data_IF_814840093900
#
_entry.id   IF_814840093900
#
_cell.length_a   1.000
_cell.length_b   1.000
_cell.length_c   1.000
_cell.angle_alpha   90.00
_cell.angle_beta   90.00
_cell.angle_gamma   90.00
#
_symmetry.space_group_name_H-M   'P 1'
#
loop_
_entity.id
_entity.type
_entity.pdbx_description
1 polymer ?
#
# COMPACT_ATOMS: atom_id res chain seq x y z
N UNK A 1 16.61 -49.39 -35.47
CA UNK A 1 16.85 -48.90 -33.81
C UNK A 1 15.49 -47.84 -33.99
N UNK A 2 15.02 -48.05 -32.49
CA UNK A 2 13.52 -47.66 -32.77
C UNK A 2 12.93 -46.41 -32.83
N UNK A 3 11.50 -46.73 -33.43
CA UNK A 3 10.85 -45.48 -33.28
C UNK A 3 9.96 -44.85 -31.99
N UNK A 4 9.94 -44.03 -31.54
CA UNK A 4 9.80 -44.12 -29.91
C UNK A 4 8.24 -44.19 -29.92
N UNK A 5 7.35 -45.11 -29.53
CA UNK A 5 5.61 -45.16 -29.46
C UNK A 5 5.64 -44.46 -28.59
N UNK A 6 4.63 -43.12 -29.06
CA UNK A 6 3.54 -42.26 -27.78
C UNK A 6 2.68 -43.16 -27.48
N UNK A 7 2.33 -43.06 -25.91
CA UNK A 7 1.43 -43.97 -25.73
C UNK A 7 0.07 -42.97 -25.49
N UNK A 8 -1.03 -43.26 -25.83
CA UNK A 8 -2.42 -43.42 -26.00
C UNK A 8 -2.75 -42.41 -24.72
N UNK A 9 -3.08 -41.28 -24.38
CA UNK A 9 -3.69 -40.94 -23.16
C UNK A 9 -5.23 -41.28 -23.20
N UNK A 10 -5.22 -42.57 -21.95
CA UNK A 10 -6.55 -43.27 -22.24
C UNK A 10 -7.50 -41.68 -21.57
N UNK A 11 -8.79 -41.60 -21.68
CA UNK A 11 -9.64 -40.85 -21.25
C UNK A 11 -10.05 -40.97 -19.48
N UNK A 12 -9.26 -40.33 -18.19
CA UNK A 12 -9.26 -40.72 -17.11
C UNK A 12 -11.06 -40.93 -16.68
N UNK A 13 -11.55 -42.00 -16.36
CA UNK A 13 -12.54 -42.49 -15.78
C UNK A 13 -13.30 -41.13 -15.02
N UNK A 14 -14.60 -41.09 -15.11
CA UNK A 14 -15.58 -39.83 -14.11
C UNK A 14 -15.47 -40.09 -13.10
N UNK A 15 -14.63 -39.84 -11.98
CA UNK A 15 -14.46 -39.70 -10.83
C UNK A 15 -15.16 -38.62 -10.38
N UNK A 16 -16.11 -38.47 -9.45
CA UNK A 16 -16.76 -37.05 -9.28
C UNK A 16 -15.62 -36.71 -8.46
N UNK A 17 -15.45 -35.44 -8.63
CA UNK A 17 -14.81 -34.29 -8.01
C UNK A 17 -14.80 -34.28 -6.20
N UNK A 18 -15.44 -34.65 -5.32
CA UNK A 18 -15.70 -35.18 -3.94
C UNK A 18 -14.65 -36.59 -4.24
N UNK A 19 -14.60 -37.12 -4.76
CA UNK A 19 -13.88 -38.35 -4.77
C UNK A 19 -12.45 -38.39 -4.94
N UNK A 20 -12.05 -37.16 -5.27
CA UNK A 20 -10.69 -36.77 -5.36
C UNK A 20 -9.64 -36.06 -4.14
N UNK A 21 -8.29 -36.06 -3.74
CA UNK A 21 -7.84 -36.54 -3.16
C UNK A 21 -8.28 -34.57 -1.96
N UNK A 22 -8.51 -33.77 -2.95
CA UNK A 22 -8.27 -32.27 -2.85
C UNK A 22 -10.59 -32.13 -2.70
N UNK A 23 -11.36 -33.46 -3.40
CA UNK A 23 -12.67 -32.72 -2.76
C UNK A 23 -12.94 -33.69 -1.45
N UNK A 24 -11.95 -34.45 -1.10
CA UNK A 24 -11.87 -34.88 0.12
C UNK A 24 -11.52 -34.53 1.43
N UNK A 25 -10.48 -33.30 0.99
CA UNK A 25 -10.07 -32.49 2.04
C UNK A 25 -11.24 -31.36 2.40
N UNK A 26 -12.23 -31.04 1.47
CA UNK A 26 -12.99 -29.77 1.60
C UNK A 26 -14.91 -30.69 2.58
N UNK A 27 -14.55 -31.76 2.57
CA UNK A 27 -16.16 -32.42 3.56
C UNK A 27 -16.27 -31.57 4.58
N UNK A 28 -15.66 -31.08 5.46
CA UNK A 28 -15.72 -30.61 7.24
C UNK A 28 -15.06 -29.05 6.67
N UNK A 29 -14.28 -28.15 5.72
CA UNK A 29 -14.22 -27.37 5.70
C UNK A 29 -15.57 -25.96 5.69
N UNK A 30 -15.57 -25.31 6.63
CA UNK A 30 -16.63 -24.30 7.23
C UNK A 30 -16.14 -23.40 6.55
N UNK A 31 -16.49 -22.50 5.31
CA UNK A 31 -16.22 -21.55 4.39
C UNK A 31 -17.00 -20.08 5.66
N UNK A 32 -16.45 -19.67 5.78
CA UNK A 32 -16.46 -18.56 6.94
C UNK A 32 -17.07 -17.27 6.25
N UNK A 33 -15.95 -16.86 4.87
CA UNK A 33 -17.04 -15.80 4.01
C UNK A 33 -17.51 -16.33 2.42
N UNK A 34 -18.39 -15.32 2.26
CA UNK A 34 -19.19 -15.57 1.00
C UNK A 34 -18.62 -16.01 0.25
N UNK A 35 -19.05 -16.83 -0.53
CA UNK A 35 -19.01 -17.36 -1.88
C UNK A 35 -18.19 -16.31 -2.95
N UNK A 36 -18.68 -15.06 -3.06
CA UNK A 36 -18.30 -14.14 -3.93
C UNK A 36 -16.58 -13.40 -3.63
N UNK A 37 -16.43 -13.82 -2.36
CA UNK A 37 -15.10 -12.98 -1.72
C UNK A 37 -13.96 -14.60 -2.44
N UNK A 38 -14.50 -15.67 -2.42
CA UNK A 38 -13.33 -16.82 -2.99
C UNK A 38 -13.24 -16.62 -4.67
N UNK A 39 -14.53 -15.86 -5.09
CA UNK A 39 -14.70 -15.48 -6.55
C UNK A 39 -13.65 -14.68 -7.60
N UNK A 40 -12.79 -14.02 -6.21
CA UNK A 40 -12.73 -12.52 -6.45
C UNK A 40 -11.16 -13.31 -7.09
N UNK A 41 -10.75 -12.76 -8.62
CA UNK A 41 -9.70 -12.81 -8.99
C UNK A 41 -8.33 -12.54 -7.86
N UNK A 42 -7.51 -13.85 -7.61
CA UNK A 42 -6.17 -13.75 -6.58
C UNK A 42 -5.45 -12.82 -7.59
N UNK A 43 -4.97 -12.94 -8.91
CA UNK A 43 -4.34 -11.30 -9.26
C UNK A 43 -4.84 -10.41 -8.79
N UNK A 44 -6.13 -10.05 -8.67
CA UNK A 44 -6.45 -8.19 -8.40
C UNK A 44 -6.08 -8.41 -7.06
N UNK A 45 -6.46 -9.13 -6.29
CA UNK A 45 -6.27 -9.15 -4.74
C UNK A 45 -4.75 -8.63 -4.07
N UNK A 46 -4.36 -9.69 -5.03
CA UNK A 46 -2.43 -9.43 -4.65
C UNK A 46 -1.73 -8.62 -4.91
N UNK A 47 -2.81 -7.49 -6.25
CA UNK A 47 -1.72 -6.69 -6.84
C UNK A 47 -2.03 -5.20 -5.95
N UNK A 48 -2.87 -4.96 -4.53
CA UNK A 48 -2.91 -3.82 -4.07
C UNK A 48 -1.86 -4.40 -2.85
N UNK A 49 -1.87 -5.72 -2.71
CA UNK A 49 -0.85 -5.96 -1.37
C UNK A 49 0.33 -5.91 -2.18
N UNK A 50 0.72 -5.97 -3.45
CA UNK A 50 2.15 -6.00 -3.72
C UNK A 50 3.39 -5.33 -3.12
N UNK A 51 3.05 -4.27 -2.63
CA UNK A 51 3.79 -2.67 -2.75
C UNK A 51 4.05 -2.78 -0.83
N UNK A 52 2.86 -3.40 -0.28
CA UNK A 52 2.79 -3.74 1.22
C UNK A 52 4.24 -4.07 1.98
N UNK A 53 4.87 -4.18 3.28
CA UNK A 53 5.87 -4.44 4.04
C UNK A 53 5.58 -5.88 4.28
N UNK A 54 6.72 -6.42 3.71
CA UNK A 54 6.99 -7.88 3.78
C UNK A 54 6.75 -8.86 5.24
N UNK A 55 6.04 -9.37 5.97
CA UNK A 55 6.45 -10.34 7.07
C UNK A 55 7.99 -10.85 7.18
N UNK A 56 8.12 -10.51 8.48
CA UNK A 56 9.36 -10.59 8.94
C UNK A 56 11.25 -9.87 8.07
N UNK A 57 10.72 -9.08 7.39
CA UNK A 57 11.52 -7.93 6.65
C UNK A 57 11.36 -6.41 7.62
N UNK A 58 12.03 -6.54 8.52
CA UNK A 58 12.52 -5.53 9.25
C UNK A 58 11.09 -4.92 10.39
N UNK A 59 10.15 -5.65 10.27
CA UNK A 59 8.75 -5.89 10.97
C UNK A 59 7.95 -7.02 10.81
N UNK A 60 6.93 -7.16 11.81
CA UNK A 60 5.52 -8.10 11.13
C UNK A 60 4.03 -7.70 10.96
N UNK A 61 2.89 -8.20 10.40
CA UNK A 61 1.82 -7.80 10.54
C UNK A 61 0.72 -7.86 12.10
N UNK A 62 -0.02 -7.73 12.92
CA UNK A 62 -0.64 -7.98 13.80
C UNK A 62 -1.79 -8.73 13.13
N UNK A 63 -2.04 -9.01 12.04
CA UNK A 63 -3.40 -9.84 11.40
C UNK A 63 -2.59 -9.60 9.55
N UNK A 64 -3.87 -9.88 9.03
CA UNK A 64 -4.06 -10.04 7.63
C UNK A 64 -2.75 -9.19 6.71
N UNK A 65 -1.96 -9.49 6.10
CA UNK A 65 -1.01 -8.36 5.43
C UNK A 65 -1.76 -7.84 4.24
N UNK A 66 -1.57 -6.20 4.39
CA UNK A 66 -2.25 -4.94 3.57
C UNK A 66 -3.26 -4.59 4.75
N UNK A 67 -4.66 -5.19 5.39
CA UNK A 67 -5.76 -4.78 6.05
C UNK A 67 -5.20 -5.59 7.67
N UNK A 68 -4.24 -4.88 8.35
CA UNK A 68 -4.25 -5.10 9.46
C UNK A 68 -2.85 -4.08 9.92
N UNK A 69 -2.30 -3.96 11.35
CA UNK A 69 -1.30 -2.59 12.05
C UNK A 69 -0.24 -3.55 11.24
N UNK A 70 0.61 -2.74 10.80
CA UNK A 70 2.11 -3.56 10.37
C UNK A 70 3.00 -2.21 11.49
N UNK A 71 3.63 -3.48 12.33
CA UNK A 71 5.00 -3.44 13.38
C UNK A 71 6.26 -3.40 13.15
N UNK A 72 6.56 -2.15 12.53
CA UNK A 72 8.24 -2.54 12.22
C UNK A 72 8.92 -2.49 13.50
N UNK A 73 10.16 -3.10 13.22
CA UNK A 73 11.50 -3.22 14.42
C UNK A 73 11.81 -2.45 14.66
N UNK A 74 11.99 -2.52 15.87
CA UNK A 74 11.94 -0.96 17.06
C UNK A 74 13.26 -0.38 16.86
N UNK A 75 13.99 -1.77 16.46
CA UNK A 75 15.68 -1.12 16.72
C UNK A 75 16.45 -0.95 15.00
N UNK A 76 15.39 -1.38 14.03
CA UNK A 76 16.42 -1.12 13.10
C UNK A 76 16.46 0.43 12.38
N UNK A 77 17.04 0.57 12.04
CA UNK A 77 17.45 1.85 11.42
C UNK A 77 17.19 1.68 10.08
N UNK A 78 16.47 2.71 9.52
CA UNK A 78 15.96 2.60 7.96
C UNK A 78 16.82 3.62 7.33
N UNK A 79 17.48 2.94 6.05
CA UNK A 79 18.64 4.32 5.70
C UNK A 79 18.15 5.74 4.94
N UNK A 80 18.96 6.43 5.10
CA UNK A 80 18.86 7.56 3.96
C UNK A 80 19.25 6.90 2.66
N UNK A 81 17.67 7.85 2.10
CA UNK A 81 18.21 7.92 0.43
C UNK A 81 17.94 9.19 0.06
N UNK A 82 19.38 9.50 -0.47
CA UNK A 82 20.03 10.27 -0.79
C UNK A 82 19.75 10.92 -2.26
N UNK A 83 18.93 12.29 -1.98
CA UNK A 83 19.00 13.12 -3.60
C UNK A 83 17.45 13.70 -3.63
N UNK A 84 16.30 12.89 -3.53
CA UNK A 84 15.09 13.13 -3.67
C UNK A 84 14.13 12.98 -2.23
N UNK A 85 14.27 12.72 -1.14
CA UNK A 85 13.64 12.70 -0.36
C UNK A 85 14.33 12.01 0.87
N UNK A 86 14.28 12.94 1.59
CA UNK A 86 15.00 12.89 3.15
C UNK A 86 13.90 11.64 4.00
N UNK A 87 14.01 10.30 3.78
CA UNK A 87 13.97 9.32 4.41
C UNK A 87 13.84 9.17 6.13
N UNK A 88 15.42 9.42 6.46
CA UNK A 88 15.84 9.07 7.31
C UNK A 88 17.39 9.99 7.82
N UNK A 89 17.17 11.86 7.88
CA UNK A 89 18.26 11.88 7.06
C UNK A 89 19.31 12.50 8.74
N UNK A 90 18.24 11.99 10.17
CA UNK A 90 18.63 12.12 11.18
C UNK A 90 19.53 10.57 11.94
N UNK A 91 18.99 9.27 10.85
CA UNK A 91 19.30 8.04 11.04
C UNK A 91 19.03 7.42 12.15
N UNK A 92 17.46 8.29 12.57
CA UNK A 92 16.91 7.59 13.55
C UNK A 92 16.61 5.94 13.61
N UNK A 93 16.45 5.23 14.70
CA UNK A 93 15.29 3.61 14.77
C UNK A 93 14.04 4.21 14.26
N UNK A 94 13.51 3.49 13.83
CA UNK A 94 12.00 2.86 13.68
C UNK A 94 10.91 3.53 15.23
N UNK A 95 11.62 2.81 16.15
CA UNK A 95 11.02 3.50 16.99
C UNK A 95 11.00 4.80 17.62
N UNK A 96 11.58 5.46 17.21
CA UNK A 96 12.53 6.97 17.53
C UNK A 96 12.06 7.40 16.17
N UNK A 97 11.57 6.97 15.30
CA UNK A 97 11.02 7.76 14.00
C UNK A 97 9.17 7.77 14.67
N UNK A 98 8.83 6.96 14.81
CA UNK A 98 7.28 6.59 15.57
C UNK A 98 7.18 7.43 16.75
N UNK A 99 7.62 7.37 17.86
CA UNK A 99 8.09 8.23 18.74
C UNK A 99 8.19 10.13 18.47
N UNK A 100 8.75 9.95 17.68
CA UNK A 100 8.92 11.43 17.05
C UNK A 100 7.68 12.05 16.53
N UNK A 101 7.01 11.34 15.70
CA UNK A 101 4.92 11.77 15.67
C UNK A 101 4.12 11.07 16.41
N UNK A 102 4.30 10.14 17.39
CA UNK A 102 3.52 10.16 18.09
C UNK A 102 2.48 9.17 17.80
N UNK A 103 3.35 7.96 17.18
CA UNK A 103 2.71 6.91 16.66
C UNK A 103 3.34 5.56 17.67
N UNK A 104 1.50 5.30 17.60
CA UNK A 104 1.85 3.91 18.36
C UNK A 104 2.00 2.65 18.03
N UNK A 105 3.47 2.44 18.33
CA UNK A 105 4.09 0.94 17.78
C UNK A 105 3.95 0.41 16.40
N UNK A 106 3.33 1.16 15.12
CA UNK A 106 3.11 1.26 13.92
C UNK A 106 1.98 1.53 13.13
N UNK A 107 1.70 1.00 11.98
CA UNK A 107 0.96 2.21 11.20
C UNK A 107 -0.26 0.63 10.79
N UNK A 108 -1.84 1.65 10.61
CA UNK A 108 -2.79 0.67 9.94
C UNK A 108 -3.10 0.44 8.98
N UNK A 109 -3.01 -1.02 8.14
CA UNK A 109 -3.20 -0.58 6.85
C UNK A 109 -5.24 -0.86 6.69
N UNK A 110 -5.20 -0.53 5.56
CA UNK A 110 -6.85 -1.07 4.88
C UNK A 110 -6.33 -1.35 3.12
N UNK A 111 -6.83 -2.50 2.95
CA UNK A 111 -7.00 -2.85 1.63
C UNK A 111 -5.63 -1.77 1.08
N UNK A 112 -4.22 -2.83 1.31
CA UNK A 112 -2.94 -2.18 0.97
C UNK A 112 -2.47 -0.47 1.07
N UNK A 113 -3.36 0.25 1.46
CA UNK A 113 -2.99 1.58 1.93
C UNK A 113 -2.71 1.97 3.56
N UNK A 114 -1.94 2.69 3.84
CA UNK A 114 -1.73 2.86 5.47
C UNK A 114 -2.38 4.16 5.51
N UNK A 115 -2.98 3.71 6.84
CA UNK A 115 -3.71 4.86 7.32
C UNK A 115 -2.32 6.16 7.71
N UNK A 116 -2.50 7.08 7.35
CA UNK A 116 -1.34 8.43 7.79
C UNK A 116 -2.49 9.82 8.68
N UNK A 117 -3.69 9.30 8.84
CA UNK A 117 -4.64 10.51 9.41
C UNK A 117 -3.80 10.65 10.63
N UNK A 118 -3.51 10.38 11.43
CA UNK A 118 -3.02 10.35 12.78
C UNK A 118 -1.62 11.62 12.50
N UNK A 119 -1.04 11.65 11.20
CA UNK A 119 0.17 12.09 11.30
C UNK A 119 0.44 12.84 10.50
N UNK A 120 -1.03 13.33 9.87
CA UNK A 120 -1.07 14.62 8.74
C UNK A 120 -1.26 15.71 9.22
N UNK A 121 -0.92 16.82 8.79
CA UNK A 121 -0.83 17.77 8.82
C UNK A 121 -1.92 18.86 8.46
N UNK A 122 -2.42 18.23 7.18
CA UNK A 122 -3.84 18.46 6.55
C UNK A 122 -3.94 17.76 5.64
N UNK A 123 -5.33 17.80 5.35
CA UNK A 123 -6.28 16.83 4.39
C UNK A 123 -7.18 17.93 3.64
N UNK A 124 -6.28 17.73 1.85
CA UNK A 124 -7.44 18.33 1.55
C UNK A 124 -7.86 17.42 0.16
N UNK A 125 -8.71 18.02 -0.73
CA UNK A 125 -9.42 17.49 -1.97
C UNK A 125 -8.69 18.25 -3.32
N UNK A 126 -8.48 17.54 -4.18
CA UNK A 126 -8.17 18.15 -5.67
C UNK A 126 -9.00 17.99 -6.64
N UNK A 127 -9.81 18.46 -7.56
CA UNK A 127 -10.25 18.19 -8.85
C UNK A 127 -10.02 19.01 -10.13
N UNK A 128 -9.28 18.46 -10.91
CA UNK A 128 -9.28 17.27 -11.41
C UNK A 128 -7.64 16.38 -10.91
N UNK A 129 -7.92 15.06 -10.34
CA UNK A 129 -6.70 14.57 -9.99
C UNK A 129 -5.62 13.99 -11.21
N UNK A 130 -4.65 14.72 -11.05
CA UNK A 130 -3.77 14.39 -12.43
C UNK A 130 -3.11 12.52 -12.65
N UNK A 131 -2.31 12.20 -13.53
CA UNK A 131 -1.50 11.15 -13.50
C UNK A 131 -0.16 11.48 -12.58
N UNK A 132 0.46 13.40 -13.02
CA UNK A 132 1.53 13.99 -12.58
C UNK A 132 1.62 14.23 -11.45
N UNK A 133 2.43 13.79 -10.46
CA UNK A 133 2.58 14.11 -9.33
C UNK A 133 2.50 15.80 -8.81
N UNK A 134 3.65 16.45 -10.21
CA UNK A 134 3.53 17.74 -9.58
C UNK A 134 2.50 18.42 -9.83
N UNK A 135 1.72 18.34 -10.49
CA UNK A 135 0.20 18.91 -10.80
C UNK A 135 -0.15 18.72 -9.56
N UNK A 136 -0.27 17.60 -9.06
CA UNK A 136 -1.33 16.78 -7.79
C UNK A 136 -0.67 18.15 -6.82
N UNK A 137 0.55 18.11 -6.03
CA UNK A 137 1.09 18.58 -5.51
C UNK A 137 0.90 20.33 -5.24
N UNK A 138 0.81 20.87 -6.74
CA UNK A 138 0.26 22.47 -6.66
C UNK A 138 -0.66 22.40 -6.36
N UNK A 139 -1.58 21.57 -7.09
CA UNK A 139 -3.18 21.59 -6.43
C UNK A 139 -3.57 21.73 -4.70
N UNK A 140 -2.76 20.37 -4.45
CA UNK A 140 -2.70 20.61 -3.01
C UNK A 140 -1.94 21.59 -2.51
N UNK A 141 -1.32 22.17 -2.23
CA UNK A 141 -0.57 23.80 -1.67
C UNK A 141 -1.63 24.75 -2.07
N UNK A 142 -2.19 24.71 -3.44
CA UNK A 142 -3.12 25.61 -3.10
C UNK A 142 -4.35 25.70 -2.87
N UNK A 143 -4.91 24.17 -2.29
CA UNK A 143 -6.41 24.01 -1.71
C UNK A 143 -5.83 24.13 -0.15
N UNK A 144 -5.06 23.94 0.39
CA UNK A 144 -4.29 23.70 1.93
C UNK A 144 -3.81 25.39 2.13
N UNK A 145 -3.38 25.84 1.31
CA UNK A 145 -3.06 27.73 1.45
C UNK A 145 -4.81 28.35 1.42
N UNK A 146 -5.45 28.06 0.92
CA UNK A 146 -7.23 28.33 0.74
C UNK A 146 -7.49 28.32 1.95
N UNK A 147 -7.40 27.31 2.45
CA UNK A 147 -7.90 26.88 4.25
C UNK A 147 -7.41 27.63 5.28
N UNK A 148 -6.18 27.92 4.94
CA UNK A 148 -5.19 28.33 5.92
C UNK A 148 -5.00 29.68 5.81
N UNK A 149 -5.53 30.34 4.42
CA UNK A 149 -5.26 31.93 4.69
C UNK A 149 -3.96 32.24 4.15
N UNK A 150 -3.35 31.66 3.85
CA UNK A 150 -1.80 31.48 3.39
C UNK A 150 -1.24 32.03 1.57
N UNK A 151 -0.41 31.70 1.22
CA UNK A 151 0.25 31.24 -0.20
C UNK A 151 0.17 30.09 -0.65
N UNK A 152 0.26 29.50 -1.49
CA UNK A 152 0.72 28.12 -1.90
C UNK A 152 2.12 28.04 -2.20
N UNK A 153 3.17 29.19 -2.35
CA UNK A 153 4.35 28.43 -1.85
C UNK A 153 4.81 28.78 -0.15
N UNK A 154 4.33 29.47 0.42
CA UNK A 154 4.29 29.16 2.12
C UNK A 154 4.14 27.71 2.61
N UNK A 155 3.08 27.07 1.57
CA UNK A 155 2.92 25.95 1.83
C UNK A 155 3.67 24.91 1.84
N UNK A 156 3.84 25.13 0.15
CA UNK A 156 5.36 24.22 -0.43
C UNK A 156 6.49 24.64 0.35
N UNK A 157 7.17 26.00 0.93
CA UNK A 157 8.01 25.85 1.42
C UNK A 157 7.85 25.69 2.90
N UNK A 158 6.98 25.71 3.04
CA UNK A 158 6.89 24.88 5.07
C UNK A 158 7.15 22.97 4.74
N UNK A 159 6.47 23.10 3.52
CA UNK A 159 7.08 21.00 3.66
C UNK A 159 8.19 20.84 3.22
N UNK A 160 9.64 21.39 2.59
CA UNK A 160 10.71 21.52 2.33
C UNK A 160 11.03 21.54 3.79
N UNK A 161 11.22 22.88 4.12
CA UNK A 161 11.96 22.74 5.59
C UNK A 161 11.89 22.04 6.84
N UNK A 162 10.21 21.03 6.76
CA UNK A 162 10.12 20.61 8.01
C UNK A 162 9.88 18.88 7.65
N UNK A 163 10.14 18.67 6.23
CA UNK A 163 10.31 17.69 5.31
C UNK A 163 8.89 16.77 5.58
N UNK A 164 7.87 17.12 5.09
CA UNK A 164 6.91 16.80 4.60
C UNK A 164 6.44 16.48 3.28
N UNK A 165 6.25 15.87 2.80
CA UNK A 165 5.11 15.32 1.54
C UNK A 165 3.68 15.29 1.09
N UNK A 166 3.30 15.41 0.21
CA UNK A 166 1.83 15.03 -0.36
C UNK A 166 1.48 13.47 0.01
N UNK A 167 0.99 12.93 0.20
CA UNK A 167 0.31 11.46 0.25
C UNK A 167 -0.44 11.61 -0.80
N UNK A 168 -0.80 10.97 -2.01
CA UNK A 168 -2.10 10.76 -2.66
C UNK A 168 -2.78 9.23 -2.30
N UNK A 169 -4.05 9.42 -2.14
CA UNK A 169 -4.60 8.12 -1.51
C UNK A 169 -5.08 7.95 -2.55
N UNK A 170 -6.19 6.74 -2.45
CA UNK A 170 -6.20 5.31 -3.55
C UNK A 170 -7.66 6.26 -4.35
N UNK A 171 -8.14 6.90 -3.31
CA UNK A 171 -9.80 8.10 -3.88
C UNK A 171 -9.52 8.56 -5.15
N UNK A 172 -8.27 8.87 -5.52
CA UNK A 172 -8.08 10.01 -6.63
C UNK A 172 -8.46 11.05 -5.90
N UNK A 173 -8.39 11.91 -5.52
CA UNK A 173 -9.20 12.89 -4.98
C UNK A 173 -8.49 13.52 -3.90
N UNK A 174 -8.17 12.71 -2.55
CA UNK A 174 -7.62 12.65 -0.94
C UNK A 174 -6.10 12.91 -1.40
N UNK A 175 -5.39 14.34 -0.81
CA UNK A 175 -4.09 14.74 -0.49
C UNK A 175 -4.12 14.96 1.20
N UNK A 176 -2.84 13.97 1.72
CA UNK A 176 -2.40 14.41 2.92
C UNK A 176 -1.56 14.35 3.10
N UNK A 177 -1.00 15.88 3.86
CA UNK A 177 0.45 16.30 4.26
C UNK A 177 1.05 15.54 5.56
N UNK A 178 1.99 14.44 5.35
CA UNK A 178 2.28 14.01 5.89
C UNK A 178 4.03 13.79 5.90
N UNK A 179 4.65 13.69 7.10
CA UNK A 179 6.23 13.43 7.32
C UNK A 179 6.53 12.76 6.12
N UNK A 180 7.60 13.07 6.00
CA UNK A 180 8.40 11.97 4.68
C UNK A 180 9.33 11.43 5.39
N UNK A 181 9.16 11.12 6.20
CA UNK A 181 10.05 9.91 6.96
C UNK A 181 9.40 9.03 7.23
N UNK A 182 7.86 9.05 7.79
CA UNK A 182 7.29 8.31 8.05
C UNK A 182 6.84 7.47 6.96
N UNK A 183 6.44 8.39 5.38
CA UNK A 183 5.53 7.81 3.94
C UNK A 183 6.46 7.31 3.34
N UNK A 184 8.11 7.82 3.90
CA UNK A 184 9.15 6.85 2.73
C UNK A 184 9.30 5.07 3.28
N UNK A 185 8.93 5.25 4.97
CA UNK A 185 9.57 4.13 5.71
C UNK A 185 8.18 3.11 5.61
N UNK A 186 7.21 2.98 5.22
CA UNK A 186 5.80 2.56 5.14
C UNK A 186 5.73 2.32 3.93
N UNK A 187 6.12 1.23 3.03
CA UNK A 187 5.94 0.94 1.74
C UNK A 187 4.50 0.68 0.73
N UNK A 188 4.10 1.20 -0.10
CA UNK A 188 2.46 1.18 -0.29
C UNK A 188 1.91 1.62 -1.68
N UNK A 189 0.67 0.89 -2.10
CA UNK A 189 0.51 1.52 -3.72
C UNK A 189 -0.39 2.59 -3.22
N UNK A 190 -0.11 4.12 -3.91
CA UNK A 190 -0.71 4.93 -3.77
C UNK A 190 -1.66 5.36 -4.88
N UNK A 191 -2.27 6.92 -4.98
CA UNK A 191 -3.00 7.40 -5.82
C UNK A 191 -2.70 7.31 -7.34
N UNK A 192 -1.40 7.51 -7.65
CA UNK A 192 -1.02 7.61 -8.82
C UNK A 192 -0.94 6.36 -9.64
N UNK A 193 -0.56 4.65 -8.93
CA UNK A 193 -0.75 3.85 -9.18
C UNK A 193 -2.66 3.34 -9.59
N UNK A 194 -3.49 3.87 -8.88
CA UNK A 194 -4.81 3.44 -9.15
C UNK A 194 -5.39 4.32 -10.70
N UNK A 195 -4.68 5.73 -10.72
CA UNK A 195 -5.08 6.63 -11.64
C UNK A 195 -4.48 6.04 -12.89
N UNK A 196 -3.46 5.41 -13.15
CA UNK A 196 -2.58 4.65 -14.27
C UNK A 196 -3.65 2.91 -14.48
N UNK A 197 -3.97 2.42 -13.24
CA UNK A 197 -4.74 1.69 -14.32
C UNK A 197 -5.91 1.98 -14.30
N UNK A 198 -6.64 2.85 -14.51
CA UNK A 198 -7.59 3.47 -14.84
C UNK A 198 -7.84 3.69 -16.00
N UNK A 199 -6.61 4.60 -17.21
CA UNK A 199 -6.15 4.57 -18.15
C UNK A 199 -6.16 3.33 -19.23
N UNK A 200 -5.54 2.31 -18.45
CA UNK A 200 -5.34 0.75 -19.05
C UNK A 200 -6.18 0.47 -19.71
N UNK A 201 -7.57 1.06 -19.84
CA UNK A 201 -8.99 -0.24 -20.34
C UNK A 201 -9.96 0.81 -20.86
N UNK A 202 -8.51 1.59 -21.57
CA UNK A 202 -9.79 2.72 -22.58
C UNK A 202 -8.87 2.18 -24.04
#
# INVERSE_FOLDING_TARGET
MSIASFKEITEISQKRFSDSPLGKMTENKTFEKPMSEYDKPLGAVLDNFRNCPIEGNNGHWDGERGDSKWIPDQDYVPPEVKGKTRSNPDGLTMGQLLDKYGIDGGIVYKDGEPDFSEVSKGTVEIEPFSTERTDNFDKADLALAQQKGCTPEEVAQWRKDNNYTWHECKDMRTMQKVPNEIHANFSHSGGIAEAKKGKGDS
#
